data_IF_722161870774
#
_entry.id   IF_722161870774
#
_cell.length_a   1.000
_cell.length_b   1.000
_cell.length_c   1.000
_cell.angle_alpha   90.00
_cell.angle_beta   90.00
_cell.angle_gamma   90.00
#
_symmetry.space_group_name_H-M   'P 1'
#
loop_
_entity.id
_entity.type
_entity.pdbx_description
1 polymer ?
#
# COMPACT_ATOMS: atom_id res chain seq x y z
N UNK A 1 -9.06 -41.86 27.10
CA UNK A 1 -9.13 -41.95 25.56
C UNK A 1 -9.75 -41.38 24.43
N UNK A 2 -9.72 -40.27 23.64
CA UNK A 2 -10.43 -39.47 22.81
C UNK A 2 -11.60 -38.41 23.32
N UNK A 3 -11.17 -37.39 23.08
CA UNK A 3 -12.39 -35.93 23.05
C UNK A 3 -11.58 -36.05 21.72
N UNK A 4 -12.07 -36.36 20.29
CA UNK A 4 -12.26 -35.88 19.33
C UNK A 4 -12.51 -34.40 19.02
N UNK A 5 -11.42 -33.40 18.65
CA UNK A 5 -12.38 -32.24 18.24
C UNK A 5 -12.16 -32.08 16.86
N UNK A 6 -13.33 -32.79 16.62
CA UNK A 6 -13.83 -32.47 15.70
C UNK A 6 -14.10 -31.04 15.01
N UNK A 7 -13.23 -30.72 14.27
CA UNK A 7 -13.33 -29.27 13.75
C UNK A 7 -14.60 -29.27 12.62
N UNK A 8 -15.44 -28.79 13.03
CA UNK A 8 -16.78 -28.08 12.26
C UNK A 8 -15.89 -27.29 11.10
N UNK A 9 -16.13 -28.35 9.76
CA UNK A 9 -15.85 -27.53 8.49
C UNK A 9 -17.16 -26.90 8.20
N UNK A 10 -17.99 -26.19 8.29
CA UNK A 10 -18.20 -25.09 7.57
C UNK A 10 -18.50 -24.83 6.28
N UNK A 11 -19.16 -25.75 5.80
CA UNK A 11 -19.09 -24.95 4.15
C UNK A 11 -19.48 -23.96 3.96
N UNK A 12 -18.93 -23.57 2.79
CA UNK A 12 -19.06 -22.10 2.29
C UNK A 12 -20.32 -21.69 1.47
N UNK A 13 -21.17 -20.68 2.03
CA UNK A 13 -22.25 -20.00 1.34
C UNK A 13 -21.82 -19.83 0.05
N UNK A 14 -22.41 -19.95 -1.03
CA UNK A 14 -22.16 -18.99 -2.48
C UNK A 14 -23.21 -17.87 -2.55
N UNK A 15 -22.68 -17.09 -3.04
CA UNK A 15 -24.04 -15.91 -3.58
C UNK A 15 -23.87 -15.82 -4.96
N UNK A 16 -24.91 -15.67 -5.94
CA UNK A 16 -24.67 -15.28 -7.37
C UNK A 16 -23.80 -14.04 -6.99
N UNK A 17 -22.84 -13.43 -8.61
CA UNK A 17 -22.34 -12.03 -8.40
C UNK A 17 -23.09 -11.35 -8.91
N UNK A 18 -23.40 -10.16 -8.37
CA UNK A 18 -23.92 -8.74 -9.02
C UNK A 18 -22.73 -8.63 -9.86
N UNK A 19 -23.71 -8.37 -10.70
CA UNK A 19 -22.59 -7.81 -12.50
C UNK A 19 -23.02 -7.02 -13.38
N UNK A 20 -22.93 -6.04 -13.87
CA UNK A 20 -23.11 -5.28 -15.07
C UNK A 20 -22.14 -5.82 -16.02
N UNK A 21 -22.66 -5.78 -17.28
CA UNK A 21 -22.36 -6.18 -18.56
C UNK A 21 -22.56 -4.86 -18.94
N UNK A 22 -21.88 -4.22 -20.05
CA UNK A 22 -22.10 -3.08 -21.11
C UNK A 22 -21.59 -3.55 -22.75
N UNK A 23 -22.26 -2.87 -23.63
CA UNK A 23 -21.66 -3.21 -24.83
C UNK A 23 -20.71 -2.67 -24.94
N UNK A 24 -19.69 -3.75 -25.84
CA UNK A 24 -18.31 -3.72 -26.60
C UNK A 24 -17.67 -2.45 -26.85
N UNK A 25 -18.31 -1.61 -27.33
CA UNK A 25 -18.11 -0.20 -27.61
C UNK A 25 -17.76 0.75 -26.33
N UNK A 26 -19.03 0.66 -25.35
CA UNK A 26 -18.83 1.17 -24.18
C UNK A 26 -17.66 0.70 -23.51
N UNK A 27 -17.73 -1.06 -22.96
CA UNK A 27 -15.98 -1.06 -22.67
C UNK A 27 -14.94 -1.14 -23.25
N UNK A 28 -14.85 -0.51 -24.23
CA UNK A 28 -13.36 0.00 -25.00
C UNK A 28 -13.01 1.54 -24.78
N UNK A 29 -14.32 2.11 -25.20
CA UNK A 29 -14.48 3.46 -24.14
C UNK A 29 -14.30 3.56 -22.94
N UNK A 30 -14.94 3.04 -21.76
CA UNK A 30 -14.34 3.31 -20.38
C UNK A 30 -12.91 2.56 -20.26
N UNK A 31 -12.12 1.65 -21.18
CA UNK A 31 -10.94 1.25 -20.99
C UNK A 31 -9.59 2.20 -21.55
N UNK A 32 -10.55 2.90 -22.72
CA UNK A 32 -9.29 4.06 -22.89
C UNK A 32 -9.60 4.90 -22.17
N UNK A 33 -10.52 5.30 -21.61
CA UNK A 33 -10.44 6.86 -20.89
C UNK A 33 -9.91 6.69 -19.26
N UNK A 34 -9.98 5.38 -18.79
CA UNK A 34 -9.02 4.82 -17.91
C UNK A 34 -7.84 4.90 -17.70
N UNK A 35 -7.42 4.04 -19.00
CA UNK A 35 -5.72 4.46 -19.31
C UNK A 35 -5.22 5.48 -19.65
N UNK A 36 -6.38 6.37 -20.34
CA UNK A 36 -5.67 7.96 -20.41
C UNK A 36 -5.64 8.62 -19.04
N UNK A 37 -6.30 8.63 -18.23
CA UNK A 37 -6.15 8.91 -16.67
C UNK A 37 -5.08 8.45 -15.84
N UNK A 38 -4.82 6.80 -16.01
CA UNK A 38 -3.47 6.35 -15.11
C UNK A 38 -1.90 6.41 -15.81
N UNK A 39 -2.17 6.95 -17.16
CA UNK A 39 -1.23 6.76 -17.85
C UNK A 39 -0.10 8.45 -17.27
N UNK A 40 -1.51 9.29 -17.67
CA UNK A 40 -0.66 11.00 -16.52
C UNK A 40 -0.35 10.85 -15.08
N UNK A 41 -0.07 9.45 -14.36
CA UNK A 41 0.54 9.71 -13.12
C UNK A 41 2.12 9.95 -13.35
N UNK A 42 2.95 10.86 -12.30
CA UNK A 42 4.07 10.57 -12.49
C UNK A 42 3.79 10.69 -11.41
N UNK A 43 5.28 10.16 -10.31
CA UNK A 43 5.83 10.43 -8.95
C UNK A 43 6.18 11.94 -8.67
N UNK A 44 5.72 12.83 -7.76
CA UNK A 44 6.07 13.67 -7.96
C UNK A 44 6.59 13.68 -6.33
N UNK A 45 7.66 14.70 -6.47
CA UNK A 45 9.08 15.07 -4.88
C UNK A 45 8.51 15.88 -4.11
N UNK A 46 7.83 17.04 -4.94
CA UNK A 46 7.85 18.15 -4.49
C UNK A 46 6.03 18.77 -4.32
N UNK A 47 5.31 18.97 -3.01
CA UNK A 47 4.72 19.07 -2.43
C UNK A 47 3.89 20.33 -2.00
N UNK A 48 2.96 20.54 -2.35
CA UNK A 48 2.17 21.74 -1.43
C UNK A 48 1.67 21.45 0.01
N UNK A 49 2.12 22.08 1.24
CA UNK A 49 1.38 21.82 2.43
C UNK A 49 -0.52 22.10 2.10
N UNK A 50 -0.87 22.47 1.18
CA UNK A 50 -2.07 22.64 1.05
C UNK A 50 -3.16 21.72 2.31
N UNK A 51 -3.93 21.92 2.72
CA UNK A 51 -4.87 20.91 3.48
C UNK A 51 -5.33 20.28 2.72
N UNK A 52 -5.80 18.78 2.70
CA UNK A 52 -6.62 17.77 1.98
C UNK A 52 -7.61 16.91 2.84
N UNK A 53 -8.56 16.66 2.04
CA UNK A 53 -10.02 15.82 3.10
C UNK A 53 -9.87 14.65 3.77
N UNK A 54 -9.51 14.70 4.91
CA UNK A 54 -9.98 12.96 5.30
C UNK A 54 -10.43 12.40 4.84
N UNK A 55 -11.80 12.90 4.27
CA UNK A 55 -12.57 11.90 3.95
C UNK A 55 -12.06 11.56 2.61
N UNK A 56 -11.22 12.04 1.98
CA UNK A 56 -10.65 11.95 0.01
C UNK A 56 -9.72 11.11 0.45
N UNK A 57 -8.49 11.18 1.80
CA UNK A 57 -7.77 9.97 1.89
C UNK A 57 -8.27 8.77 2.44
N UNK A 58 -9.11 8.85 3.55
CA UNK A 58 -10.24 7.56 3.47
C UNK A 58 -10.56 6.61 2.78
N UNK A 59 -11.24 7.40 1.48
CA UNK A 59 -12.01 6.76 0.65
C UNK A 59 -10.95 6.28 -0.55
N UNK A 60 -9.77 7.00 -0.64
CA UNK A 60 -8.35 6.48 -1.46
C UNK A 60 -8.14 5.14 -0.95
N UNK A 61 -8.16 4.69 0.52
CA UNK A 61 -7.59 3.66 1.24
C UNK A 61 -8.51 2.64 1.11
N UNK A 62 -10.02 2.82 1.29
CA UNK A 62 -10.81 1.88 0.80
C UNK A 62 -11.25 1.40 -0.50
N UNK A 63 -10.66 2.16 -1.41
CA UNK A 63 -10.44 1.68 -3.01
C UNK A 63 -8.68 0.65 -2.88
N UNK A 64 -7.94 1.16 -2.45
CA UNK A 64 -6.89 0.31 -1.65
C UNK A 64 -7.30 -1.40 -1.33
N UNK A 65 -8.07 -1.38 -0.43
CA UNK A 65 -8.37 -2.33 0.69
C UNK A 65 -9.36 -3.19 -0.24
N UNK A 66 -10.11 -2.85 -1.11
CA UNK A 66 -10.45 -3.98 -2.08
C UNK A 66 -10.00 -4.43 -2.99
N UNK A 67 -8.56 -4.49 -2.85
CA UNK A 67 -7.69 -5.47 -3.82
C UNK A 67 -7.69 -7.32 -3.35
N UNK A 68 -7.66 -8.06 -4.26
CA UNK A 68 -7.40 -9.26 -4.06
C UNK A 68 -6.41 -9.35 -3.48
N UNK A 69 -6.34 -10.97 -2.67
CA UNK A 69 -5.48 -11.35 -1.52
C UNK A 69 -5.10 -13.06 -1.06
N UNK A 70 -4.37 -13.64 -1.11
CA UNK A 70 -4.25 -14.52 -0.41
C UNK A 70 -5.47 -15.27 0.51
N UNK A 71 -5.79 -15.80 0.18
CA UNK A 71 -7.01 -16.43 1.06
C UNK A 71 -8.08 -15.38 1.91
N UNK A 72 -8.09 -14.55 1.04
CA UNK A 72 -9.12 -13.02 1.87
C UNK A 72 -8.82 -12.68 3.38
N UNK A 73 -7.45 -12.55 3.43
CA UNK A 73 -6.63 -12.30 5.03
C UNK A 73 -6.12 -10.87 4.81
N UNK A 74 -6.31 -9.77 3.88
CA UNK A 74 -6.29 -8.63 3.87
C UNK A 74 -4.86 -8.03 4.57
N UNK A 75 -3.77 -8.94 4.46
CA UNK A 75 -2.55 -8.73 5.39
C UNK A 75 -2.22 -7.57 5.16
N UNK A 76 -2.44 -5.87 5.04
CA UNK A 76 -2.37 -5.11 5.70
C UNK A 76 -2.87 -4.05 6.40
N UNK A 77 -1.79 -2.80 6.45
CA UNK A 77 -2.10 -2.01 7.29
C UNK A 77 -1.44 -0.64 7.19
N UNK A 78 -2.57 0.06 6.69
CA UNK A 78 -2.09 1.52 6.36
C UNK A 78 -2.31 2.57 7.61
N UNK A 79 -0.89 3.13 7.74
CA UNK A 79 -0.85 3.96 9.04
C UNK A 79 -0.86 5.10 8.10
N UNK A 80 -1.93 6.31 8.88
CA UNK A 80 -1.99 7.75 8.11
C UNK A 80 -0.99 8.79 9.15
N UNK A 81 -0.03 8.93 8.58
CA UNK A 81 0.41 10.19 10.05
C UNK A 81 0.23 11.21 9.65
N UNK A 82 -0.52 11.85 10.57
CA UNK A 82 -0.78 13.82 10.25
C UNK A 82 0.41 14.46 11.40
N UNK A 83 0.75 13.85 12.13
CA UNK A 83 1.17 14.62 13.33
C UNK A 83 2.44 14.84 12.69
N UNK A 84 2.77 16.28 12.89
CA UNK A 84 4.17 17.22 12.19
C UNK A 84 5.35 16.47 13.27
N UNK A 85 5.39 15.88 14.25
CA UNK A 85 6.39 15.88 15.68
C UNK A 85 6.47 14.36 14.57
N UNK A 86 5.61 13.74 14.85
CA UNK A 86 5.98 11.98 13.85
C UNK A 86 6.49 12.20 12.70
N UNK A 87 5.86 12.93 11.50
CA UNK A 87 6.30 13.43 10.74
C UNK A 87 8.11 13.54 10.29
N UNK A 88 8.24 14.58 10.98
CA UNK A 88 9.63 15.24 11.26
C UNK A 88 11.09 14.14 12.07
N UNK A 89 10.38 12.99 12.80
CA UNK A 89 11.04 12.01 12.99
C UNK A 89 11.05 11.09 11.80
N UNK A 90 10.18 10.99 11.03
CA UNK A 90 10.27 9.28 10.36
C UNK A 90 11.36 10.72 9.01
N UNK A 91 11.21 11.76 8.72
CA UNK A 91 12.43 12.23 7.83
C UNK A 91 13.66 12.62 8.50
N UNK A 92 14.06 12.70 9.68
CA UNK A 92 15.25 12.70 10.10
C UNK A 92 16.01 10.82 10.05
N UNK A 93 15.23 10.25 10.61
CA UNK A 93 15.93 8.79 10.24
C UNK A 93 15.55 8.29 8.78
N UNK A 94 15.07 9.12 7.92
CA UNK A 94 15.09 8.46 6.88
C UNK A 94 16.14 9.26 6.11
N UNK A 95 16.65 10.32 6.21
CA UNK A 95 17.47 11.19 5.70
C UNK A 95 18.78 10.34 6.26
N UNK A 96 18.97 10.11 7.49
CA UNK A 96 19.82 9.46 7.56
C UNK A 96 20.47 8.46 7.04
N UNK A 97 19.65 7.01 7.06
CA UNK A 97 19.55 6.00 6.17
C UNK A 97 20.40 6.30 4.66
N UNK A 98 19.59 7.35 4.41
CA UNK A 98 19.93 7.54 2.76
C UNK A 98 21.21 8.17 2.58
N UNK A 99 21.93 9.58 4.00
CA UNK A 99 23.13 9.98 3.90
C UNK A 99 24.28 8.27 3.75
N UNK A 100 23.86 7.16 4.73
CA UNK A 100 24.70 5.69 4.67
C UNK A 100 25.16 5.08 3.17
N UNK A 101 23.58 5.19 2.63
CA UNK A 101 23.50 4.63 1.37
C UNK A 101 24.31 5.27 0.54
N UNK A 102 24.40 6.47 0.05
CA UNK A 102 24.84 7.09 -0.89
C UNK A 102 26.44 7.58 -0.42
N UNK A 103 27.02 7.39 0.75
CA UNK A 103 28.33 7.38 0.94
C UNK A 103 29.56 6.15 1.47
N UNK A 104 28.26 5.11 0.75
CA UNK A 104 29.26 3.82 0.29
C UNK A 104 28.30 2.42 0.40
N UNK A 105 27.34 2.30 0.89
CA UNK A 105 26.40 0.94 0.83
C UNK A 105 25.95 0.52 -0.29
N UNK A 106 25.34 1.72 -0.72
CA UNK A 106 24.69 1.46 -2.51
C UNK A 106 26.16 0.73 -3.08
N UNK A 107 25.76 -0.42 -4.24
CA UNK A 107 26.31 -0.46 -5.53
C UNK A 107 25.96 0.39 -6.43
N UNK A 108 27.30 0.71 -7.47
CA UNK A 108 27.93 1.59 -8.17
C UNK A 108 26.36 1.57 -9.21
N UNK A 109 25.93 0.06 -9.52
CA UNK A 109 24.77 0.17 -10.56
C UNK A 109 23.52 0.44 -9.63
N UNK A 110 23.32 0.59 -9.22
CA UNK A 110 21.96 1.06 -8.11
C UNK A 110 22.00 2.61 -8.09
N UNK A 111 23.15 3.12 -7.84
CA UNK A 111 23.60 4.76 -7.64
C UNK A 111 23.59 5.19 -9.56
N UNK A 112 23.94 4.75 -10.52
CA UNK A 112 23.67 5.12 -11.78
C UNK A 112 22.09 4.67 -12.58
N UNK A 113 21.70 3.93 -11.89
CA UNK A 113 20.08 3.67 -11.97
C UNK A 113 19.27 4.93 -11.44
N UNK A 114 19.71 5.60 -10.21
CA UNK A 114 19.08 6.69 -9.56
C UNK A 114 19.17 7.91 -9.82
N UNK A 115 20.80 7.92 -10.43
CA UNK A 115 20.94 9.96 -11.22
C UNK A 115 20.14 9.82 -12.29
N UNK A 116 19.55 9.37 -13.04
CA UNK A 116 18.35 10.39 -13.88
C UNK A 116 16.78 10.70 -13.53
N UNK A 117 17.08 10.19 -12.02
CA UNK A 117 15.74 10.80 -10.98
C UNK A 117 16.02 11.59 -10.39
N UNK A 118 17.64 12.54 -9.70
CA UNK A 118 17.79 13.22 -9.51
C UNK A 118 17.68 13.52 -7.51
N UNK A 119 17.53 12.13 -7.17
CA UNK A 119 17.20 12.12 -6.09
C UNK A 119 18.64 11.69 -5.23
N UNK A 120 18.02 12.83 -3.94
CA UNK A 120 19.65 12.94 -2.75
C UNK A 120 19.16 12.69 -1.65
N UNK A 121 19.66 12.45 -0.62
CA UNK A 121 19.52 12.33 0.99
C UNK A 121 18.36 13.38 0.75
N UNK A 122 18.19 14.54 0.60
CA UNK A 122 17.12 15.51 1.84
C UNK A 122 15.52 14.90 1.31
N UNK A 123 14.65 14.95 1.95
CA UNK A 123 13.35 15.07 2.11
C UNK A 123 12.78 15.21 2.19
N UNK A 124 12.30 16.48 2.41
CA UNK A 124 11.62 17.87 2.77
C UNK A 124 10.21 17.60 2.35
N UNK A 125 9.76 16.85 1.44
CA UNK A 125 8.77 16.18 1.33
C UNK A 125 7.87 15.57 2.52
N UNK A 126 8.66 14.99 3.75
CA UNK A 126 8.16 13.78 4.43
C UNK A 126 7.20 14.92 5.18
N UNK A 127 7.86 16.27 5.71
CA UNK A 127 7.21 17.14 5.88
C UNK A 127 6.24 18.00 5.85
N UNK A 128 6.80 18.34 4.31
CA UNK A 128 5.72 19.19 3.94
C UNK A 128 3.99 18.63 3.25
N UNK A 129 4.21 17.67 2.74
CA UNK A 129 3.10 17.22 2.94
C UNK A 129 2.46 16.48 3.45
N UNK A 130 0.89 16.98 3.35
CA UNK A 130 -0.35 16.91 4.56
C UNK A 130 -0.45 15.40 5.37
N UNK A 131 -0.18 14.20 4.48
CA UNK A 131 -0.71 13.47 4.81
C UNK A 131 1.01 12.23 4.34
N UNK A 132 1.95 11.10 5.55
CA UNK A 132 2.06 10.15 4.91
C UNK A 132 0.86 8.82 5.23
N UNK A 133 1.35 8.13 3.94
CA UNK A 133 0.73 6.55 4.15
C UNK A 133 1.62 5.85 4.13
N UNK A 134 1.44 4.98 5.17
CA UNK A 134 3.10 4.32 5.59
C UNK A 134 1.97 2.36 5.43
N UNK A 135 2.44 2.14 4.52
CA UNK A 135 2.19 0.84 4.09
C UNK A 135 2.85 -0.52 4.89
N UNK A 136 1.94 -1.26 5.78
CA UNK A 136 2.92 -2.36 6.20
C UNK A 136 2.01 -3.99 6.11
N UNK A 137 2.96 -4.78 5.71
CA UNK A 137 2.31 -6.20 4.73
C UNK A 137 2.14 -6.67 6.29
N UNK A 138 1.44 -7.66 7.13
CA UNK A 138 1.25 -8.44 7.87
C UNK A 138 1.06 -9.71 7.67
N UNK A 139 2.60 -10.41 7.95
CA UNK A 139 3.39 -11.78 7.95
C UNK A 139 2.44 -12.96 7.98
N UNK A 140 1.78 -12.48 9.44
CA UNK A 140 0.77 -13.27 10.30
C UNK A 140 -0.41 -12.03 10.74
N UNK A 141 -1.55 -13.12 11.11
CA UNK A 141 -2.60 -12.27 11.96
C UNK A 141 -2.36 -13.40 13.67
N UNK A 142 -3.31 -12.84 14.54
CA UNK A 142 -3.63 -13.35 15.90
C UNK A 142 -4.77 -13.62 16.17
N UNK A 143 -5.42 -14.66 16.67
CA UNK A 143 -6.60 -15.28 17.20
C UNK A 143 -6.56 -14.60 18.05
N UNK A 144 -7.86 -14.80 18.70
CA UNK A 144 -8.18 -13.88 19.90
C UNK A 144 -7.14 -15.34 21.31
N UNK A 145 -6.83 -16.67 21.19
CA UNK A 145 -6.13 -17.55 22.18
C UNK A 145 -4.69 -16.94 22.08
N UNK A 146 -4.32 -15.89 21.12
CA UNK A 146 -2.79 -15.62 20.80
C UNK A 146 -2.36 -16.32 19.77
N UNK A 147 -2.71 -17.69 19.02
CA UNK A 147 -2.15 -18.43 18.54
C UNK A 147 -2.12 -17.61 16.52
N UNK A 148 -0.75 -17.95 16.14
CA UNK A 148 -0.46 -17.05 14.93
C UNK A 148 -1.72 -17.68 13.56
N UNK A 149 -1.97 -17.26 12.71
CA UNK A 149 -2.34 -17.54 11.39
C UNK A 149 -1.35 -16.74 10.70
N UNK A 150 -1.21 -17.91 9.79
CA UNK A 150 0.13 -17.18 8.56
C UNK A 150 -0.66 -16.35 7.71
N UNK A 151 -0.09 -15.67 6.95
CA UNK A 151 -0.91 -15.26 6.05
C UNK A 151 -0.08 -15.39 4.66
N UNK A 152 -1.02 -15.77 3.44
CA UNK A 152 -0.14 -16.00 2.27
C UNK A 152 -0.29 -15.12 1.15
N UNK A 153 1.34 -14.72 0.43
CA UNK A 153 1.57 -14.09 -0.40
C UNK A 153 0.96 -12.77 -0.43
N UNK A 154 1.93 -11.88 0.86
CA UNK A 154 1.80 -10.85 1.90
C UNK A 154 2.48 -10.03 0.48
N UNK A 155 3.69 -9.89 0.49
CA UNK A 155 4.17 -9.36 -0.28
C UNK A 155 3.84 -8.91 -1.89
N UNK A 156 2.82 -10.02 -2.59
CA UNK A 156 1.85 -9.95 -3.81
C UNK A 156 0.48 -8.94 -3.37
N UNK A 157 0.07 -9.19 -2.47
CA UNK A 157 -1.31 -9.27 -1.79
C UNK A 157 -1.46 -7.93 -1.48
N UNK A 158 -0.32 -7.00 -0.58
CA UNK A 158 0.04 -5.75 -0.57
C UNK A 158 0.55 -4.82 -1.48
N UNK A 159 1.61 -5.40 -2.33
CA UNK A 159 1.87 -4.85 -4.01
C UNK A 159 0.74 -4.29 -4.78
N UNK A 160 -0.61 -5.07 -4.69
CA UNK A 160 -1.54 -5.12 -5.36
C UNK A 160 -2.57 -3.83 -4.94
N UNK A 161 -2.44 -4.04 -3.61
CA UNK A 161 -3.17 -2.81 -3.01
C UNK A 161 -2.63 -1.71 -2.85
N UNK A 162 -1.34 -1.18 -3.47
CA UNK A 162 -0.71 0.36 -3.63
C UNK A 162 -0.67 0.90 -4.70
#
# INVERSE_FOLDING_TARGET
METGNTRRVTTPEFVPLDFSEYPPEEMLRRAETFYAEVSRRRTVREFSDRPVSRTLIETCLLAAGSAPNGANLQPWHFVVVVDPEIKRQIREAAEAEEREFYSGRAPQEWIDALAPLGTDPHKPFLETAPYLIVIFGQSYGLLPDGRKVKHYYVQESVGIAT
#
